data_IF_985188330971
#
_entry.id   IF_985188330971
#
_cell.length_a   1.000
_cell.length_b   1.000
_cell.length_c   1.000
_cell.angle_alpha   90.00
_cell.angle_beta   90.00
_cell.angle_gamma   90.00
#
_symmetry.space_group_name_H-M   'P 1'
#
loop_
_entity.id
_entity.type
_entity.pdbx_description
1 polymer ?
#
# COMPACT_ATOMS: atom_id res chain seq x y z
N UNK A 1 17.48 2.69 27.49
CA UNK A 1 17.17 4.23 27.47
C UNK A 1 15.79 4.83 28.63
N UNK A 2 16.15 5.10 29.81
CA UNK A 2 14.62 5.08 30.80
C UNK A 2 14.43 6.85 30.84
N UNK A 3 13.28 7.71 30.77
CA UNK A 3 12.91 8.67 30.57
C UNK A 3 11.42 8.94 31.30
N UNK A 4 11.08 10.11 31.01
CA UNK A 4 9.71 10.96 31.19
C UNK A 4 9.06 11.41 29.86
N UNK A 5 7.40 11.39 29.78
CA UNK A 5 6.93 12.23 28.57
C UNK A 5 5.77 13.21 29.03
N UNK A 6 6.28 14.54 29.00
CA UNK A 6 5.05 15.17 29.76
C UNK A 6 4.40 15.58 28.32
N UNK A 7 3.10 15.12 28.55
CA UNK A 7 2.14 15.69 26.90
C UNK A 7 1.88 17.03 26.48
N UNK A 8 2.14 17.84 27.88
CA UNK A 8 1.90 19.07 27.48
C UNK A 8 2.95 20.26 27.01
N UNK A 9 4.27 19.23 27.25
CA UNK A 9 5.61 19.97 26.85
C UNK A 9 5.96 19.13 25.20
N UNK A 10 5.73 20.28 24.13
CA UNK A 10 6.27 20.07 22.99
C UNK A 10 7.48 20.91 22.74
N UNK A 11 8.01 20.12 21.66
CA UNK A 11 9.41 20.99 20.70
C UNK A 11 8.96 20.52 19.42
N UNK A 12 9.68 21.72 18.86
CA UNK A 12 9.71 21.58 17.01
C UNK A 12 10.60 20.36 16.60
N UNK A 13 10.16 19.79 16.06
CA UNK A 13 10.65 18.49 15.41
C UNK A 13 11.14 18.16 13.88
N UNK A 14 12.01 17.87 13.18
CA UNK A 14 12.11 18.01 11.70
C UNK A 14 12.62 19.41 11.29
N UNK A 15 12.20 19.82 10.14
CA UNK A 15 12.30 18.78 8.87
C UNK A 15 13.41 17.31 8.76
N UNK A 16 13.33 16.83 8.58
CA UNK A 16 14.24 15.02 8.15
C UNK A 16 13.85 14.51 7.10
N UNK A 17 14.83 13.82 6.59
CA UNK A 17 14.17 13.00 5.44
C UNK A 17 13.13 11.75 5.84
N UNK A 18 12.23 11.22 5.27
CA UNK A 18 11.33 10.35 5.58
C UNK A 18 11.25 9.32 4.42
N UNK A 19 10.68 8.13 4.54
CA UNK A 19 10.38 7.33 3.94
C UNK A 19 10.03 7.18 1.70
N UNK A 20 9.89 8.34 2.21
CA UNK A 20 8.75 8.73 0.90
C UNK A 20 9.77 9.33 -0.28
N UNK A 21 10.64 9.57 0.04
CA UNK A 21 12.82 10.33 -0.48
C UNK A 21 12.47 11.81 -0.64
N UNK A 22 11.42 12.33 0.69
CA UNK A 22 11.23 13.51 0.43
C UNK A 22 11.63 14.22 2.12
N UNK A 23 11.36 15.34 2.43
CA UNK A 23 11.66 16.02 3.61
C UNK A 23 10.11 15.98 4.03
N UNK A 24 10.02 15.65 5.73
CA UNK A 24 8.81 16.04 6.31
C UNK A 24 8.61 17.24 6.42
N UNK A 25 7.63 18.12 6.84
CA UNK A 25 7.79 19.25 7.23
C UNK A 25 7.77 19.39 8.72
N UNK A 26 7.95 20.13 9.45
CA UNK A 26 9.09 20.49 10.78
C UNK A 26 7.07 20.28 11.21
N UNK A 27 6.94 20.10 12.99
CA UNK A 27 5.84 19.94 13.45
C UNK A 27 6.23 19.61 15.46
N UNK A 28 5.31 19.95 15.88
CA UNK A 28 5.60 20.10 17.37
C UNK A 28 5.28 18.41 18.24
N UNK A 29 6.32 17.93 18.59
CA UNK A 29 5.92 16.67 19.24
C UNK A 29 6.23 16.89 20.70
N UNK A 30 5.65 15.95 21.51
CA UNK A 30 5.83 15.38 22.68
C UNK A 30 7.70 15.21 23.06
N UNK A 31 8.00 16.01 24.32
CA UNK A 31 9.29 15.38 24.60
C UNK A 31 9.61 14.41 25.27
N UNK A 32 10.42 13.25 25.15
CA UNK A 32 11.21 12.48 25.89
C UNK A 32 12.09 12.77 26.45
N UNK A 33 12.18 13.18 27.91
CA UNK A 33 13.32 13.21 28.40
C UNK A 33 14.26 12.46 29.08
N UNK A 34 15.45 12.07 28.62
CA UNK A 34 15.95 10.73 28.82
C UNK A 34 16.78 11.06 30.90
N UNK A 35 16.42 10.28 31.64
CA UNK A 35 17.11 10.59 32.70
C UNK A 35 17.83 9.49 33.31
N UNK A 36 18.21 8.46 32.62
CA UNK A 36 19.27 7.35 32.34
C UNK A 36 19.05 6.59 31.12
N UNK A 37 20.58 6.69 30.80
CA UNK A 37 20.83 5.23 29.55
C UNK A 37 21.59 4.27 30.17
N UNK A 38 21.80 3.20 30.00
CA UNK A 38 22.25 2.21 30.33
C UNK A 38 22.83 1.15 29.28
N UNK A 39 24.17 0.39 28.72
CA UNK A 39 24.03 -0.21 27.56
C UNK A 39 25.15 -1.34 28.33
N UNK A 40 25.51 -2.14 27.22
CA UNK A 40 26.10 -2.92 27.77
C UNK A 40 27.92 -3.06 27.48
N UNK A 41 28.80 -3.27 27.90
CA UNK A 41 30.31 -2.77 27.73
C UNK A 41 30.95 -2.67 26.54
N UNK A 42 30.46 -3.60 25.21
CA UNK A 42 30.35 -3.11 24.14
C UNK A 42 29.35 -2.98 23.59
N UNK A 43 28.50 -1.77 23.19
CA UNK A 43 27.73 -1.66 23.01
C UNK A 43 27.60 -1.70 20.82
N UNK A 44 26.94 -2.18 20.31
CA UNK A 44 26.46 -2.06 19.06
C UNK A 44 25.28 -1.35 18.40
N UNK A 45 25.20 0.05 17.70
CA UNK A 45 24.24 0.99 17.70
C UNK A 45 24.31 0.50 16.50
N UNK A 46 22.75 -0.28 16.20
CA UNK A 46 21.91 -0.76 14.79
C UNK A 46 21.64 0.76 14.18
N UNK A 47 22.42 1.32 12.81
CA UNK A 47 21.80 2.46 12.45
C UNK A 47 21.22 2.11 10.78
N UNK A 48 20.47 2.49 10.40
CA UNK A 48 19.51 2.36 8.67
C UNK A 48 19.17 3.61 8.43
N UNK A 49 18.92 3.56 7.33
CA UNK A 49 18.79 4.45 5.84
C UNK A 49 17.03 4.67 5.70
N UNK A 50 16.73 5.90 5.70
CA UNK A 50 15.20 5.85 5.06
C UNK A 50 15.14 7.47 4.54
N UNK A 51 14.58 6.64 2.76
CA UNK A 51 14.59 7.54 1.92
C UNK A 51 13.94 6.94 0.93
N UNK A 52 14.22 7.77 -0.47
CA UNK A 52 13.15 6.90 -1.62
C UNK A 52 13.65 5.28 -1.63
N UNK A 53 13.10 4.50 -1.70
CA UNK A 53 12.75 3.12 -1.99
C UNK A 53 13.94 3.01 -3.06
N UNK A 54 14.97 1.77 -2.51
CA UNK A 54 14.67 0.77 -1.45
C UNK A 54 15.19 1.47 -0.29
N UNK A 55 14.87 1.23 0.69
CA UNK A 55 15.19 1.19 1.99
C UNK A 55 14.89 0.45 3.79
N UNK A 56 15.01 0.92 4.39
CA UNK A 56 14.58 0.01 5.09
C UNK A 56 12.81 0.19 5.72
N UNK A 57 11.74 0.90 5.43
CA UNK A 57 10.32 0.83 5.47
C UNK A 57 10.05 -0.49 4.14
N UNK A 58 10.85 -0.57 3.42
CA UNK A 58 10.52 -1.13 1.84
C UNK A 58 11.26 -2.80 2.43
N UNK A 59 11.76 -2.49 2.83
CA UNK A 59 12.16 -4.30 3.86
C UNK A 59 11.64 -4.54 4.53
N UNK A 60 11.05 -3.60 5.37
CA UNK A 60 9.90 -4.00 6.94
C UNK A 60 8.71 -4.37 6.19
N UNK A 61 8.50 -4.12 5.18
CA UNK A 61 7.20 -4.28 4.16
C UNK A 61 7.27 -5.49 3.68
N UNK A 62 8.00 -5.84 3.19
CA UNK A 62 8.12 -7.61 2.55
C UNK A 62 7.76 -8.47 3.60
N UNK A 63 8.44 -8.49 5.07
CA UNK A 63 8.05 -8.25 6.43
C UNK A 63 6.98 -8.79 6.52
N UNK A 64 6.19 -7.77 6.69
CA UNK A 64 4.37 -7.49 6.70
C UNK A 64 3.76 -7.91 6.10
N UNK A 65 4.11 -7.98 4.84
CA UNK A 65 3.53 -8.73 3.65
C UNK A 65 2.94 -10.49 4.24
N UNK A 66 4.22 -10.93 4.05
CA UNK A 66 3.98 -12.41 5.35
C UNK A 66 3.30 -12.62 6.18
N UNK A 67 3.28 -11.43 7.00
CA UNK A 67 1.86 -11.55 8.06
C UNK A 67 0.90 -11.27 8.03
N UNK A 68 0.57 -10.38 7.36
CA UNK A 68 -0.82 -9.75 6.86
C UNK A 68 -1.67 -10.24 5.93
N UNK A 69 -1.01 -11.15 4.64
CA UNK A 69 -1.73 -11.41 3.69
C UNK A 69 -2.84 -12.65 4.49
N UNK A 70 -2.22 -13.45 5.18
CA UNK A 70 -2.99 -14.65 5.91
C UNK A 70 -4.32 -14.12 6.47
N UNK A 71 -4.15 -12.87 6.71
CA UNK A 71 -5.16 -12.06 7.93
C UNK A 71 -6.11 -11.39 6.85
N UNK A 72 -5.93 -10.99 5.69
CA UNK A 72 -6.49 -10.57 4.91
C UNK A 72 -7.46 -11.76 4.16
N UNK A 73 -6.51 -12.81 3.62
CA UNK A 73 -7.35 -13.99 3.51
C UNK A 73 -8.44 -14.86 4.23
N UNK A 74 -8.16 -14.58 5.10
CA UNK A 74 -9.45 -14.75 6.09
C UNK A 74 -10.66 -14.06 6.35
N UNK A 75 -10.38 -12.80 5.86
CA UNK A 75 -11.45 -11.38 5.74
C UNK A 75 -12.00 -11.64 4.42
N UNK A 76 -10.98 -11.86 3.16
CA UNK A 76 -11.39 -11.62 1.61
C UNK A 76 -10.74 -13.08 1.21
N UNK A 77 -11.42 -13.93 1.30
CA UNK A 77 -10.81 -15.36 0.92
C UNK A 77 -10.91 -15.63 -0.75
N UNK A 78 -11.11 -14.49 -1.67
CA UNK A 78 -11.22 -14.44 -2.92
C UNK A 78 -9.57 -13.63 -3.39
N UNK A 79 -9.11 -13.36 -2.44
CA UNK A 79 -7.54 -12.70 -2.10
C UNK A 79 -6.90 -14.18 -2.41
N UNK A 80 -6.02 -14.41 -3.94
CA UNK A 80 -4.78 -15.46 -4.26
C UNK A 80 -3.51 -15.01 -3.49
N UNK A 81 -3.53 -13.64 -3.54
CA UNK A 81 -1.77 -13.22 -3.21
C UNK A 81 -1.88 -11.47 -3.25
N UNK A 82 -1.33 -11.47 -2.27
CA UNK A 82 -1.01 -9.66 -1.76
C UNK A 82 0.37 -9.26 -2.25
N UNK A 83 0.81 -8.03 -2.53
CA UNK A 83 1.89 -7.34 -2.58
C UNK A 83 1.82 -5.86 -2.26
N UNK A 84 3.04 -5.38 -1.76
CA UNK A 84 3.38 -4.50 -1.53
C UNK A 84 4.50 -3.78 -2.02
N UNK A 85 4.56 -3.50 -3.34
CA UNK A 85 5.51 -2.98 -4.01
C UNK A 85 6.56 -2.10 -3.20
N UNK A 86 8.14 -2.30 -3.26
CA UNK A 86 8.47 -1.22 -2.14
C UNK A 86 8.89 0.11 -3.00
N UNK A 87 8.40 0.47 -4.12
CA UNK A 87 8.30 1.60 -5.12
C UNK A 87 6.86 2.34 -4.84
N UNK A 88 6.34 1.80 -4.19
CA UNK A 88 4.89 1.89 -3.77
C UNK A 88 5.31 2.86 -2.37
N UNK A 89 6.27 2.83 -1.99
CA UNK A 89 6.34 3.19 -0.31
C UNK A 89 5.93 3.12 0.86
N UNK A 90 5.94 2.00 1.05
CA UNK A 90 5.12 0.95 1.92
C UNK A 90 3.70 0.62 1.73
N UNK A 91 3.01 1.42 2.34
CA UNK A 91 1.35 1.03 1.43
C UNK A 91 0.56 1.69 0.64
N UNK A 92 1.11 2.38 0.12
CA UNK A 92 0.50 3.32 -0.79
C UNK A 92 0.15 2.84 -2.06
N UNK A 93 0.62 1.79 -2.40
CA UNK A 93 -0.05 1.29 -3.77
C UNK A 93 -0.01 -0.51 -3.06
N UNK A 94 -0.99 -0.96 -3.58
CA UNK A 94 -1.15 -2.41 -3.61
C UNK A 94 -1.55 -3.43 -4.85
N UNK A 95 -0.81 -4.36 -5.28
CA UNK A 95 -1.00 -5.38 -6.26
C UNK A 95 -1.68 -6.45 -5.74
N UNK A 96 -2.94 -6.56 -6.26
CA UNK A 96 -3.43 -8.01 -5.35
C UNK A 96 -4.58 -8.90 -6.66
N UNK A 97 -3.93 -10.13 -6.76
CA UNK A 97 -4.25 -11.18 -7.58
C UNK A 97 -5.62 -11.46 -6.73
N UNK A 98 -6.62 -12.15 -7.48
CA UNK A 98 -7.52 -12.47 -7.06
C UNK A 98 -8.62 -13.76 -7.49
N UNK A 99 -9.46 -14.43 -7.00
CA UNK A 99 -10.11 -15.13 -8.10
C UNK A 99 -11.37 -14.67 -7.88
N UNK A 100 -11.89 -13.99 -9.31
CA UNK A 100 -12.98 -13.39 -9.50
C UNK A 100 -14.01 -14.38 -9.61
N UNK A 101 -15.02 -13.69 -9.03
CA UNK A 101 -16.35 -14.85 -9.07
C UNK A 101 -17.39 -13.92 -9.43
N UNK A 102 -17.73 -13.11 -10.02
CA UNK A 102 -18.53 -12.38 -10.29
C UNK A 102 -18.38 -11.13 -10.77
N UNK A 103 -19.39 -10.51 -11.91
CA UNK A 103 -19.13 -8.81 -11.92
C UNK A 103 -19.25 -7.71 -10.72
N UNK A 104 -18.17 -7.52 -10.76
CA UNK A 104 -18.14 -6.17 -9.93
C UNK A 104 -17.35 -6.46 -8.53
N UNK A 105 -16.92 -7.83 -8.44
CA UNK A 105 -15.99 -8.30 -7.49
C UNK A 105 -14.92 -7.48 -7.13
N UNK A 106 -13.77 -6.82 -7.99
CA UNK A 106 -12.83 -6.41 -7.69
C UNK A 106 -12.74 -4.54 -7.52
N UNK A 107 -14.06 -4.27 -7.57
CA UNK A 107 -14.63 -3.10 -7.18
C UNK A 107 -15.22 -3.15 -5.48
N UNK A 108 -15.69 -4.34 -5.27
CA UNK A 108 -15.80 -4.45 -4.00
C UNK A 108 -14.71 -4.94 -3.16
N UNK A 109 -13.92 -5.49 -3.71
CA UNK A 109 -12.54 -5.66 -2.94
C UNK A 109 -11.99 -4.55 -2.52
N UNK A 110 -11.87 -3.82 -3.75
CA UNK A 110 -11.17 -2.64 -3.56
C UNK A 110 -12.00 -1.64 -2.18
N UNK A 111 -12.87 -1.61 -2.58
CA UNK A 111 -13.47 -0.56 -0.98
C UNK A 111 -13.77 -1.84 0.12
N UNK A 112 -13.43 -3.06 0.47
CA UNK A 112 -13.43 -3.77 1.67
C UNK A 112 -11.92 -3.32 1.90
N UNK A 113 -10.81 -3.58 1.45
CA UNK A 113 -9.57 -3.23 1.53
C UNK A 113 -9.11 -1.79 1.98
N UNK A 114 -9.50 -0.78 1.68
CA UNK A 114 -9.67 0.69 1.95
C UNK A 114 -9.91 0.94 3.56
N UNK A 115 -11.32 -0.09 3.73
CA UNK A 115 -12.17 -0.18 5.09
C UNK A 115 -11.53 -0.90 5.84
N UNK A 116 -11.07 -1.96 6.09
CA UNK A 116 -10.48 -3.02 6.93
C UNK A 116 -9.49 -3.04 7.68
N UNK A 117 -8.59 -2.48 7.33
CA UNK A 117 -6.94 -2.17 8.61
C UNK A 117 -6.68 -0.50 8.45
N UNK A 118 -6.39 -0.12 9.39
CA UNK A 118 -5.81 1.47 9.48
C UNK A 118 -4.78 1.73 8.39
N UNK A 119 -3.74 0.77 7.85
CA UNK A 119 -2.78 1.02 7.37
C UNK A 119 -3.45 0.81 6.19
N UNK A 120 -4.06 0.30 5.62
CA UNK A 120 -5.00 -0.13 4.01
C UNK A 120 -5.70 0.76 4.06
N UNK A 121 -6.28 2.12 4.93
CA UNK A 121 -7.06 3.09 4.75
C UNK A 121 -5.99 4.25 3.64
N UNK A 122 -4.52 4.31 4.28
CA UNK A 122 -3.87 4.85 3.52
C UNK A 122 -3.21 4.71 2.20
N UNK A 123 -3.55 3.14 2.27
CA UNK A 123 -3.08 2.91 0.51
C UNK A 123 -3.91 4.12 -0.37
N UNK A 124 -3.14 4.43 -1.46
CA UNK A 124 -3.82 5.17 -2.63
C UNK A 124 -4.34 4.46 -3.73
N UNK A 125 -3.26 3.89 -4.16
CA UNK A 125 -3.47 2.89 -5.85
C UNK A 125 -4.08 1.61 -5.60
N UNK A 126 -4.68 0.76 -5.53
CA UNK A 126 -4.91 -0.42 -5.72
C UNK A 126 -4.91 -1.27 -6.85
N UNK A 127 -4.32 -1.84 -7.59
CA UNK A 127 -4.62 -2.76 -8.78
C UNK A 127 -4.85 -4.17 -8.29
N UNK A 128 -5.85 -4.60 -8.91
CA UNK A 128 -6.47 -6.06 -8.66
C UNK A 128 -6.28 -6.89 -10.32
N UNK A 129 -5.86 -7.62 -10.57
CA UNK A 129 -5.25 -8.34 -11.79
C UNK A 129 -6.46 -9.99 -10.87
N UNK A 130 -6.07 -11.08 -12.07
CA UNK A 130 -6.83 -12.30 -11.73
C UNK A 130 -5.64 -13.29 -11.50
N UNK A 131 -5.60 -14.03 -10.89
CA UNK A 131 -5.01 -15.33 -10.17
C UNK A 131 -3.54 -16.08 -11.27
N UNK A 132 -4.16 -15.68 -12.58
CA UNK A 132 -2.95 -16.18 -13.65
C UNK A 132 -2.21 -14.97 -13.52
N UNK A 133 -1.68 -13.89 -12.84
CA UNK A 133 -0.93 -13.15 -13.41
C UNK A 133 0.12 -12.93 -11.96
N UNK A 134 1.41 -13.14 -12.13
CA UNK A 134 2.63 -12.79 -11.14
C UNK A 134 2.29 -11.48 -10.93
N UNK A 135 1.58 -11.06 -9.67
CA UNK A 135 1.76 -9.85 -9.47
C UNK A 135 3.15 -8.91 -8.94
N UNK A 136 4.14 -9.85 -8.27
CA UNK A 136 5.58 -9.31 -8.73
C UNK A 136 6.37 -9.16 -9.21
N UNK A 137 5.69 -9.39 -10.88
CA UNK A 137 6.50 -9.39 -12.27
C UNK A 137 5.80 -8.13 -12.58
N UNK A 138 6.45 -7.05 -12.52
CA UNK A 138 5.76 -6.10 -12.85
C UNK A 138 5.56 -5.79 -15.00
N UNK A 139 5.86 -6.54 -15.19
CA UNK A 139 5.68 -6.77 -16.77
C UNK A 139 4.81 -7.62 -17.29
N UNK A 140 4.30 -8.13 -15.96
CA UNK A 140 2.84 -9.48 -16.31
C UNK A 140 1.65 -8.05 -15.75
N UNK A 141 1.96 -7.66 -14.51
CA UNK A 141 0.64 -6.50 -14.23
C UNK A 141 0.90 -5.23 -14.90
N UNK A 142 1.84 -4.79 -15.31
CA UNK A 142 1.55 -3.60 -17.01
C UNK A 142 0.48 -4.73 -17.77
N UNK A 143 1.09 -6.06 -18.22
CA UNK A 143 0.60 -6.16 -19.47
C UNK A 143 -1.38 -6.38 -19.02
N UNK A 144 -1.69 -6.84 -17.95
CA UNK A 144 -2.90 -6.84 -17.75
C UNK A 144 -3.63 -5.62 -17.67
N UNK A 145 -3.28 -4.50 -17.03
CA UNK A 145 -3.42 -3.45 -16.60
C UNK A 145 -3.89 -2.88 -18.20
N UNK A 146 -2.98 -3.01 -19.35
CA UNK A 146 -3.03 -2.88 -20.60
C UNK A 146 -3.65 -3.21 -21.72
N UNK A 147 -4.02 -4.64 -21.29
CA UNK A 147 -5.14 -5.92 -22.42
C UNK A 147 -6.60 -5.89 -21.57
N UNK A 148 -6.53 -5.79 -20.38
CA UNK A 148 -8.11 -5.88 -19.66
C UNK A 148 -8.66 -5.00 -19.06
N UNK A 149 -8.39 -3.78 -18.98
CA UNK A 149 -8.69 -2.59 -18.73
C UNK A 149 -8.99 -1.47 -19.51
N UNK A 150 -10.28 -0.82 -19.17
CA UNK A 150 -11.06 0.40 -19.93
C UNK A 150 -10.52 1.16 -18.92
N UNK A 151 -9.75 2.43 -19.09
CA UNK A 151 -9.19 3.56 -17.92
C UNK A 151 -10.85 3.99 -17.84
N UNK A 152 -11.82 4.14 -18.19
CA UNK A 152 -13.23 4.89 -17.90
C UNK A 152 -14.10 3.43 -17.04
N UNK A 153 -14.03 2.64 -17.76
CA UNK A 153 -15.16 1.79 -16.91
C UNK A 153 -14.25 1.12 -15.68
N UNK A 154 -13.01 0.97 -15.77
CA UNK A 154 -12.30 -0.21 -14.98
C UNK A 154 -11.54 0.74 -13.85
N UNK A 155 -11.72 2.10 -14.08
CA UNK A 155 -10.86 3.13 -12.65
C UNK A 155 -12.02 3.00 -11.92
N UNK A 156 -11.60 3.19 -10.48
CA UNK A 156 -12.34 3.46 -9.34
C UNK A 156 -12.27 4.92 -8.52
N UNK A 157 -12.08 6.06 -8.81
CA UNK A 157 -12.05 7.46 -7.85
C UNK A 157 -12.52 7.45 -6.85
N UNK A 158 -12.13 7.65 -5.54
CA UNK A 158 -12.87 8.31 -4.29
C UNK A 158 -12.10 9.47 -3.79
N UNK A 159 -12.68 10.43 -3.94
CA UNK A 159 -12.28 11.38 -3.31
C UNK A 159 -12.69 11.54 -2.20
N UNK A 160 -11.54 12.79 -1.33
CA UNK A 160 -12.10 13.43 -0.04
C UNK A 160 -11.61 12.19 1.25
N UNK A 161 -11.00 11.11 1.39
CA UNK A 161 -10.55 10.39 2.29
C UNK A 161 -9.28 10.41 2.75
N UNK A 162 -9.11 9.90 4.31
CA UNK A 162 -8.00 10.24 5.37
C UNK A 162 -6.87 9.13 4.26
N UNK A 163 -6.03 9.96 4.42
CA UNK A 163 -4.52 9.45 3.84
C UNK A 163 -3.21 10.17 4.51
N UNK A 164 -2.14 9.50 4.78
CA UNK A 164 -1.26 9.31 5.08
C UNK A 164 -0.65 11.27 5.36
N UNK A 165 -0.30 11.71 6.03
CA UNK A 165 0.27 13.24 6.67
C UNK A 165 1.52 13.75 5.60
N UNK A 166 2.42 12.32 5.61
CA UNK A 166 3.22 12.24 5.05
C UNK A 166 2.97 12.22 3.67
N UNK A 167 1.94 12.33 3.16
CA UNK A 167 1.75 12.18 1.64
C UNK A 167 1.62 13.82 0.93
N UNK A 168 2.79 14.23 0.88
CA UNK A 168 2.73 15.75 -0.17
C UNK A 168 2.17 15.72 -1.59
N UNK A 169 1.67 14.68 -2.08
CA UNK A 169 0.85 14.91 -3.16
C UNK A 169 -0.68 15.07 -2.89
N UNK A 170 -0.94 14.96 -1.46
CA UNK A 170 -2.18 15.10 -1.09
C UNK A 170 -2.70 16.42 -1.40
N UNK A 171 -4.14 16.83 -1.65
CA UNK A 171 -4.09 18.69 -1.36
C UNK A 171 -4.24 18.74 -0.46
N UNK A 172 -4.77 18.44 0.71
CA UNK A 172 -5.12 18.94 2.30
C UNK A 172 -4.24 17.42 2.84
N UNK A 173 -3.21 17.84 3.80
CA UNK A 173 -2.22 17.32 4.82
C UNK A 173 -3.52 16.32 5.40
N UNK A 174 -3.43 14.88 5.67
CA UNK A 174 -4.22 13.90 5.76
C UNK A 174 -5.39 13.35 5.41
N UNK A 175 -5.64 14.65 4.36
CA UNK A 175 -7.09 14.07 3.18
C UNK A 175 -7.00 13.79 1.90
N UNK A 176 -7.08 13.09 1.15
CA UNK A 176 -6.57 12.70 -0.47
C UNK A 176 -7.51 11.46 -0.86
N UNK A 177 -7.58 11.81 -2.30
CA UNK A 177 -7.80 10.99 -3.31
C UNK A 177 -7.33 9.54 -3.33
N UNK A 178 -8.48 8.06 -3.78
CA UNK A 178 -7.48 6.91 -4.31
C UNK A 178 -7.96 6.51 -5.37
N UNK A 179 -7.36 5.66 -5.71
CA UNK A 179 -7.68 5.39 -6.76
C UNK A 179 -7.53 3.52 -7.18
N UNK A 180 -8.80 3.42 -7.64
CA UNK A 180 -8.26 1.89 -7.88
C UNK A 180 -9.03 0.87 -9.25
N UNK A 181 -7.85 0.19 -9.31
CA UNK A 181 -7.79 -0.48 -11.17
C UNK A 181 -7.97 -1.92 -11.54
N UNK A 182 -9.31 -2.04 -12.02
CA UNK A 182 -9.69 -3.19 -12.07
C UNK A 182 -8.93 -4.10 -13.20
N UNK A 183 -7.77 -4.71 -13.18
CA UNK A 183 -7.29 -5.58 -14.27
C UNK A 183 -7.43 -6.76 -14.49
N UNK A 184 -8.65 -7.12 -14.05
CA UNK A 184 -9.12 -8.63 -14.35
C UNK A 184 -10.10 -8.89 -15.36
N UNK A 185 -10.22 -10.30 -16.10
CA UNK A 185 -10.99 -10.66 -17.12
C UNK A 185 -12.71 -9.88 -16.78
N UNK A 186 -12.99 -9.53 -17.71
CA UNK A 186 -14.39 -9.15 -17.67
C UNK A 186 -15.47 -10.20 -17.69
N UNK A 187 -16.69 -9.80 -16.67
CA UNK A 187 -16.94 -10.95 -16.45
C UNK A 187 -18.92 -10.60 -16.93
N UNK A 188 -19.80 -11.56 -17.92
CA UNK A 188 -20.74 -10.73 -18.17
C UNK A 188 -21.65 -10.12 -17.74
N UNK A 189 -21.90 -8.44 -17.99
CA UNK A 189 -22.52 -7.89 -17.33
C UNK A 189 -21.38 -6.43 -17.36
N UNK A 190 -20.14 -6.82 -17.07
CA UNK A 190 -18.90 -5.86 -17.23
C UNK A 190 -18.52 -5.28 -18.31
N UNK A 191 -18.93 -5.77 -19.70
CA UNK A 191 -19.07 -5.53 -20.99
C UNK A 191 -20.08 -6.11 -21.73
N UNK A 192 -19.83 -5.43 -23.15
CA UNK A 192 -20.89 -5.56 -24.46
C UNK A 192 -20.63 -6.42 -24.93
N UNK A 193 -18.81 -6.52 -24.68
CA UNK A 193 -18.20 -7.63 -25.90
C UNK A 193 -17.83 -9.09 -25.13
N UNK A 194 -18.22 -9.49 -26.27
CA UNK A 194 -17.19 -11.33 -26.03
C UNK A 194 -16.27 -10.59 -25.43
N UNK A 195 -15.71 -11.57 -24.49
CA UNK A 195 -14.25 -11.63 -23.43
C UNK A 195 -13.46 -12.42 -24.55
N UNK A 196 -12.24 -11.83 -24.70
CA UNK A 196 -10.91 -12.65 -25.50
C UNK A 196 -10.51 -14.28 -24.73
N UNK A 197 -10.35 -14.75 -25.96
CA UNK A 197 -9.79 -16.03 -25.29
C UNK A 197 -8.42 -16.06 -25.63
N UNK A 198 -7.25 -15.93 -24.06
CA UNK A 198 -6.25 -16.09 -23.67
C UNK A 198 -5.31 -17.18 -25.09
N UNK A 199 -4.34 -16.67 -25.37
CA UNK A 199 -3.52 -17.91 -26.46
C UNK A 199 -3.29 -18.95 -25.66
N UNK A 200 -3.21 -20.01 -25.66
CA UNK A 200 -2.49 -20.93 -25.16
C UNK A 200 -1.35 -21.80 -26.21
N UNK A 201 -0.46 -21.67 -25.37
CA UNK A 201 0.87 -23.14 -26.13
C UNK A 201 0.32 -24.20 -25.94
N UNK A 202 0.09 -25.34 -27.09
CA UNK A 202 -0.02 -26.65 -26.76
C UNK A 202 2.12 -27.00 -25.91
N UNK A 203 1.29 -28.05 -25.25
CA UNK A 203 1.98 -28.35 -24.58
C UNK A 203 3.35 -29.30 -24.87
#
# INVERSE_FOLDING_TARGET
ITGTIDPERTLPEGPFGDHTGYYNEQDWFPVFEVTRMTNRPDPVYHSTYTGKPPDEPAVLGVALNEVFVPILQKQFPEIADFYLPPEGCSYRMAIISMKKAYAGHAKRLMFGLWSFLRQFMYTKFIVIVDDDVDIRNWQEVIWAITTRMDPVRDTTLVDSTPIDYLDFASPISGLGGKMGLDATNKWPGETSREWGRAITLPA
#
